data_IF_248876223865
#
_entry.id   IF_248876223865
#
_cell.length_a   1.000
_cell.length_b   1.000
_cell.length_c   1.000
_cell.angle_alpha   90.00
_cell.angle_beta   90.00
_cell.angle_gamma   90.00
#
_symmetry.space_group_name_H-M   'P 1'
#
loop_
_entity.id
_entity.type
_entity.pdbx_description
1 polymer ?
#
# COMPACT_ATOMS: atom_id res chain seq x y z
N UNK A 1 26.55 17.94 4.80
CA UNK A 1 26.46 16.75 4.71
C UNK A 1 25.15 16.93 3.56
N UNK A 2 24.97 16.87 2.58
CA UNK A 2 23.82 17.55 1.63
C UNK A 2 23.24 15.93 1.55
N UNK A 3 22.17 16.15 2.11
CA UNK A 3 20.91 15.01 1.92
C UNK A 3 20.18 15.26 0.42
N UNK A 4 20.95 14.48 -0.69
CA UNK A 4 20.55 14.77 -2.02
C UNK A 4 19.35 13.79 -1.70
N UNK A 5 17.83 14.70 -1.55
CA UNK A 5 16.35 13.70 -1.92
C UNK A 5 16.92 13.09 -2.97
N UNK A 6 17.16 11.84 -3.02
CA UNK A 6 17.05 10.87 -3.99
C UNK A 6 15.52 11.17 -4.56
N UNK A 7 15.29 11.30 -5.60
CA UNK A 7 14.38 11.27 -6.60
C UNK A 7 13.75 9.53 -6.73
N UNK A 8 13.49 8.98 -5.86
CA UNK A 8 13.25 7.43 -6.10
C UNK A 8 11.69 7.64 -6.32
N UNK A 9 11.32 7.17 -7.23
CA UNK A 9 10.57 7.03 -7.62
C UNK A 9 10.09 5.50 -7.24
N UNK A 10 8.81 5.44 -6.11
CA UNK A 10 8.53 4.18 -6.01
C UNK A 10 7.29 3.66 -6.92
N UNK A 11 7.88 2.29 -7.52
CA UNK A 11 6.84 1.31 -8.08
C UNK A 11 6.03 0.81 -7.56
N UNK A 12 4.58 0.62 -7.44
CA UNK A 12 3.95 0.31 -6.68
C UNK A 12 3.29 -0.75 -7.89
N UNK A 13 2.60 -1.80 -7.06
CA UNK A 13 2.09 -2.91 -7.26
C UNK A 13 0.50 -3.00 -6.59
N UNK A 14 -0.29 -3.19 -7.24
CA UNK A 14 -1.27 -2.96 -7.03
C UNK A 14 -2.42 -4.55 -6.72
N UNK A 15 -2.38 -5.22 -5.72
CA UNK A 15 -3.61 -6.49 -5.99
C UNK A 15 -5.05 -6.17 -5.19
N UNK A 16 -6.03 -5.54 -6.12
CA UNK A 16 -7.26 -5.38 -5.68
C UNK A 16 -8.66 -6.68 -5.45
N UNK A 17 -8.94 -7.03 -4.11
CA UNK A 17 -9.82 -8.17 -4.25
C UNK A 17 -11.54 -7.15 -3.67
N UNK A 18 -11.79 -6.68 -4.36
CA UNK A 18 -13.44 -6.21 -4.22
C UNK A 18 -14.53 -6.96 -3.66
N UNK A 19 -15.95 -6.27 -3.16
CA UNK A 19 -16.66 -7.22 -2.84
C UNK A 19 -16.81 -8.13 -1.86
N UNK A 20 -17.33 -9.44 -1.98
CA UNK A 20 -17.75 -10.38 -0.91
C UNK A 20 -16.58 -11.32 -0.50
N UNK A 21 -15.29 -11.46 -1.59
CA UNK A 21 -14.41 -12.60 -1.66
C UNK A 21 -13.47 -11.77 -0.10
N UNK A 22 -13.91 -12.99 0.75
CA UNK A 22 -12.53 -13.16 1.78
C UNK A 22 -11.04 -12.95 1.79
N UNK A 23 -10.22 -11.78 2.21
CA UNK A 23 -8.77 -11.45 1.95
C UNK A 23 -8.78 -13.03 2.86
N UNK A 24 -7.68 -13.33 2.82
CA UNK A 24 -7.23 -14.65 3.36
C UNK A 24 -5.76 -14.75 3.89
N UNK A 25 -4.81 -15.55 4.05
CA UNK A 25 -3.32 -15.48 4.57
C UNK A 25 -2.93 -15.84 3.15
N UNK A 26 -3.85 -16.82 2.16
CA UNK A 26 -3.21 -17.68 0.78
C UNK A 26 -2.93 -16.42 -0.04
N UNK A 27 -3.58 -14.83 -0.16
CA UNK A 27 -3.82 -14.03 -1.19
C UNK A 27 -2.31 -12.89 -0.38
N UNK A 28 -2.03 -13.27 0.44
CA UNK A 28 -0.27 -12.46 0.77
C UNK A 28 0.26 -13.84 -0.09
N UNK A 29 0.52 -14.96 -0.32
CA UNK A 29 1.39 -16.11 -1.35
C UNK A 29 0.97 -15.44 -2.57
N UNK A 30 -0.38 -15.29 -3.01
CA UNK A 30 -0.48 -14.95 -4.57
C UNK A 30 0.37 -13.24 -4.50
N UNK A 31 0.13 -12.51 -3.41
CA UNK A 31 0.60 -11.17 -3.77
C UNK A 31 2.27 -11.25 -3.77
N UNK A 32 3.11 -12.16 -2.84
CA UNK A 32 4.34 -12.54 -3.26
C UNK A 32 4.79 -12.50 -4.79
N UNK A 33 3.96 -13.94 -5.19
CA UNK A 33 4.56 -14.34 -6.45
C UNK A 33 4.35 -12.89 -7.74
N UNK A 34 3.45 -11.95 -7.50
CA UNK A 34 3.23 -10.65 -8.52
C UNK A 34 4.49 -10.21 -7.94
N UNK A 35 5.49 -10.15 -7.51
CA UNK A 35 6.96 -9.82 -7.40
C UNK A 35 7.60 -10.30 -8.65
N UNK A 36 7.65 -11.61 -9.00
CA UNK A 36 8.04 -12.24 -10.06
C UNK A 36 8.00 -11.99 -11.77
N UNK A 37 6.47 -12.12 -11.34
CA UNK A 37 5.53 -11.29 -12.81
C UNK A 37 5.49 -9.73 -12.77
N UNK A 38 6.22 -9.36 -12.29
CA UNK A 38 6.59 -7.85 -12.18
C UNK A 38 7.19 -7.02 -13.18
N UNK A 39 6.62 -6.13 -13.82
CA UNK A 39 7.28 -5.74 -15.28
C UNK A 39 8.67 -5.67 -15.61
N UNK A 40 9.14 -5.50 -16.86
CA UNK A 40 10.43 -5.87 -16.82
C UNK A 40 11.42 -4.36 -16.43
N UNK A 41 11.88 -4.37 -15.67
CA UNK A 41 12.53 -3.28 -14.35
C UNK A 41 11.90 -3.21 -13.37
N UNK A 42 11.13 -3.62 -12.78
CA UNK A 42 10.77 -3.91 -11.43
C UNK A 42 11.69 -4.71 -10.87
N UNK A 43 11.98 -5.31 -10.88
CA UNK A 43 12.93 -6.55 -10.02
C UNK A 43 14.42 -5.59 -9.47
N UNK A 44 14.35 -5.32 -8.02
CA UNK A 44 15.45 -4.83 -7.08
C UNK A 44 14.67 -4.37 -6.59
N UNK A 45 15.37 -2.70 -5.70
CA UNK A 45 14.87 -1.98 -4.96
C UNK A 45 13.74 -0.94 -5.57
N UNK A 46 13.13 -0.23 -4.57
CA UNK A 46 11.90 0.73 -5.06
C UNK A 46 10.50 0.03 -5.43
N UNK A 47 10.14 -1.37 -5.26
CA UNK A 47 8.99 -2.03 -5.33
C UNK A 47 8.12 -2.55 -4.55
N UNK A 48 6.95 -1.91 -3.80
CA UNK A 48 6.53 -1.95 -3.07
C UNK A 48 4.85 -2.98 -3.63
N UNK A 49 4.23 -3.93 -2.94
CA UNK A 49 3.15 -4.95 -3.28
C UNK A 49 2.00 -3.99 -2.47
N UNK A 50 0.59 -3.86 -2.67
CA UNK A 50 -0.13 -3.40 -1.61
C UNK A 50 -1.60 -4.20 -2.08
N UNK A 51 -2.07 -5.38 -1.06
CA UNK A 51 -3.27 -5.86 -1.35
C UNK A 51 -4.33 -5.12 -0.78
N UNK A 52 -5.59 -4.52 -1.53
CA UNK A 52 -6.64 -3.44 -1.54
C UNK A 52 -7.85 -4.73 -1.33
N UNK A 53 -8.51 -3.73 -0.18
CA UNK A 53 -10.02 -4.76 0.08
C UNK A 53 -10.57 -3.86 0.69
N UNK A 54 -12.31 -3.83 0.61
CA UNK A 54 -12.81 -3.74 1.35
C UNK A 54 -13.43 -3.74 2.83
N UNK A 55 -12.71 -4.41 2.51
CA UNK A 55 -12.68 -5.42 4.54
C UNK A 55 -11.67 -4.81 5.00
N UNK A 56 -11.62 -5.11 6.61
CA UNK A 56 -10.09 -4.65 7.20
C UNK A 56 -9.36 -6.50 7.12
N UNK A 57 -7.98 -6.29 7.76
CA UNK A 57 -6.93 -7.20 7.42
C UNK A 57 -7.51 -7.90 8.82
N UNK A 58 -7.76 -9.06 8.42
CA UNK A 58 -7.67 -10.37 9.49
C UNK A 58 -6.13 -10.57 9.90
N UNK A 59 -6.36 -11.29 11.02
CA UNK A 59 -5.28 -11.17 12.01
C UNK A 59 -4.31 -12.71 11.29
N UNK A 60 -5.07 -13.40 10.75
CA UNK A 60 -4.25 -14.21 10.03
C UNK A 60 -3.56 -13.29 8.52
N UNK A 61 -4.31 -12.38 8.13
CA UNK A 61 -3.68 -11.28 7.00
C UNK A 61 -2.42 -10.83 7.38
N UNK A 62 -2.52 -10.24 8.73
CA UNK A 62 -1.68 -9.40 9.41
C UNK A 62 -0.45 -10.29 9.54
N UNK A 63 -0.38 -10.90 10.24
CA UNK A 63 0.78 -12.06 10.51
C UNK A 63 0.76 -12.54 8.64
N UNK A 64 0.39 -12.61 8.33
CA UNK A 64 1.10 -13.33 6.64
C UNK A 64 1.84 -12.25 6.24
N UNK A 65 1.38 -10.67 6.31
CA UNK A 65 2.15 -9.55 5.92
C UNK A 65 3.28 -9.85 6.48
N UNK A 66 3.48 -9.46 7.93
CA UNK A 66 4.16 -9.25 8.72
C UNK A 66 5.50 -10.74 8.25
N UNK A 67 5.09 -11.46 8.02
CA UNK A 67 6.10 -12.85 7.84
C UNK A 67 7.16 -12.49 6.38
N UNK A 68 6.39 -11.99 5.39
CA UNK A 68 6.70 -11.78 4.30
C UNK A 68 8.09 -10.98 4.15
N UNK A 69 8.93 -11.34 3.06
CA UNK A 69 10.69 -11.10 2.92
C UNK A 69 10.14 -10.19 1.89
N UNK A 70 8.83 -9.82 1.23
CA UNK A 70 8.97 -8.98 0.16
C UNK A 70 8.22 -7.64 0.94
N UNK A 71 8.95 -6.22 0.08
CA UNK A 71 7.95 -5.17 0.83
C UNK A 71 6.67 -4.84 0.44
N UNK A 72 5.73 -4.96 1.52
CA UNK A 72 4.56 -5.50 1.20
C UNK A 72 3.44 -4.48 2.28
N UNK A 73 2.42 -4.47 1.57
CA UNK A 73 1.32 -3.57 2.76
C UNK A 73 0.02 -3.87 2.64
N UNK A 74 -0.75 -3.76 3.42
CA UNK A 74 -2.33 -3.76 2.89
C UNK A 74 -2.97 -2.35 3.22
N UNK A 75 -4.51 -2.40 1.96
CA UNK A 75 -5.02 -0.90 2.33
C UNK A 75 -6.79 -1.84 2.19
N UNK A 76 -7.12 -1.18 3.32
CA UNK A 76 -8.79 -1.21 3.29
C UNK A 76 -9.49 0.16 2.76
N UNK A 77 -9.92 -0.12 2.00
CA UNK A 77 -11.13 1.88 1.41
C UNK A 77 -12.51 0.84 1.21
N UNK A 78 -13.52 1.91 1.66
CA UNK A 78 -14.12 1.99 1.19
C UNK A 78 -14.87 1.63 -0.25
N UNK A 79 -16.07 1.65 -1.19
CA UNK A 79 -16.47 1.47 -2.42
C UNK A 79 -16.42 2.81 -3.30
N UNK A 80 -16.70 4.52 -2.27
CA UNK A 80 -16.41 5.68 -2.55
C UNK A 80 -14.80 5.66 -2.39
N UNK A 81 -13.98 5.09 -1.95
CA UNK A 81 -12.26 5.27 -2.48
C UNK A 81 -11.93 5.57 -0.45
N UNK A 82 -12.58 5.49 0.18
CA UNK A 82 -12.49 6.21 1.65
C UNK A 82 -11.43 5.25 2.36
N UNK A 83 -9.98 5.70 2.50
CA UNK A 83 -9.30 4.68 3.65
C UNK A 83 -9.72 4.05 4.42
N UNK A 84 -9.73 3.52 5.05
CA UNK A 84 -10.09 3.19 6.27
C UNK A 84 -9.07 2.25 7.27
N UNK A 85 -8.27 1.79 6.68
CA UNK A 85 -7.01 1.26 6.97
C UNK A 85 -5.61 1.41 6.14
N UNK A 86 -4.60 1.06 6.88
CA UNK A 86 -3.11 1.03 5.66
C UNK A 86 -2.58 0.62 6.67
N UNK A 87 -1.58 -0.29 6.27
CA UNK A 87 -0.73 -1.25 7.15
C UNK A 87 0.56 -1.99 6.17
N UNK A 88 1.88 -2.07 6.72
CA UNK A 88 2.67 -2.35 5.40
C UNK A 88 3.88 -3.11 6.79
N UNK A 89 4.71 -3.81 6.08
CA UNK A 89 5.45 -4.79 6.85
C UNK A 89 6.98 -3.82 6.87
N UNK A 90 7.70 -4.33 8.06
CA UNK A 90 9.09 -3.68 7.80
C UNK A 90 10.02 -3.94 6.42
N UNK A 91 9.78 -4.88 5.19
CA UNK A 91 10.51 -4.74 4.23
C UNK A 91 10.21 -3.50 3.66
N UNK A 92 9.41 -3.00 3.46
CA UNK A 92 7.90 -1.66 2.86
C UNK A 92 8.95 -0.52 3.40
N UNK A 93 9.14 -0.69 4.72
CA UNK A 93 9.40 0.61 5.34
C UNK A 93 11.12 0.54 5.59
N UNK A 94 12.01 -0.04 4.79
CA UNK A 94 13.34 -0.45 4.26
C UNK A 94 13.38 0.22 2.97
N UNK A 95 12.60 -0.14 2.40
CA UNK A 95 12.22 0.15 0.91
C UNK A 95 12.23 1.40 0.60
N UNK A 96 11.21 1.80 1.09
CA UNK A 96 10.72 3.82 1.08
C UNK A 96 10.21 4.22 1.82
N UNK A 97 9.08 2.80 2.90
CA UNK A 97 8.04 4.27 3.82
C UNK A 97 8.68 3.96 4.76
N UNK A 98 10.04 4.11 5.37
CA UNK A 98 10.46 4.76 6.47
C UNK A 98 10.13 6.46 6.82
N UNK A 99 9.79 6.18 8.18
CA UNK A 99 9.52 7.55 8.67
C UNK A 99 7.86 8.02 8.15
N UNK A 100 7.03 7.18 7.54
CA UNK A 100 5.59 7.49 7.00
C UNK A 100 4.90 7.00 7.90
N UNK A 101 4.16 7.04 8.26
CA UNK A 101 3.12 6.63 9.14
C UNK A 101 1.72 6.71 9.10
N UNK A 102 0.76 6.41 9.84
CA UNK A 102 -0.76 6.12 9.63
C UNK A 102 -1.63 6.71 10.92
N UNK A 103 -2.45 7.92 10.66
CA UNK A 103 -2.78 8.45 11.93
C UNK A 103 -4.06 8.34 11.16
N UNK A 104 -5.65 8.66 12.07
CA UNK A 104 -6.91 8.83 12.32
C UNK A 104 -6.79 9.94 11.94
N UNK A 105 -8.06 10.25 11.34
CA UNK A 105 -8.49 11.78 10.73
C UNK A 105 -9.95 11.49 11.09
N UNK A 106 -10.72 12.60 11.74
CA UNK A 106 -11.67 11.81 12.48
C UNK A 106 -12.53 13.61 11.94
N UNK A 107 -13.75 13.32 11.13
CA UNK A 107 -14.88 14.62 10.68
C UNK A 107 -14.57 15.95 12.43
N UNK A 108 -14.31 17.29 11.69
CA UNK A 108 -15.01 18.03 13.13
C UNK A 108 -16.15 18.16 13.20
N UNK A 109 -16.58 17.73 12.73
CA UNK A 109 -18.34 18.01 12.80
C UNK A 109 -18.99 17.08 12.99
N UNK A 110 -18.43 15.81 13.25
CA UNK A 110 -19.08 13.97 13.47
C UNK A 110 -19.77 13.51 12.31
N UNK A 111 -20.15 14.82 10.99
CA UNK A 111 -20.70 14.35 9.90
C UNK A 111 -19.48 13.96 9.04
N UNK A 112 -19.21 12.73 8.74
CA UNK A 112 -18.25 11.65 7.98
C UNK A 112 -17.75 10.55 8.77
N UNK A 113 -17.00 9.89 7.39
CA UNK A 113 -16.68 8.83 7.48
C UNK A 113 -15.27 9.10 8.44
N UNK A 114 -14.27 8.48 9.22
CA UNK A 114 -12.93 8.30 10.10
C UNK A 114 -11.74 8.12 8.63
N UNK A 115 -10.91 8.78 8.06
CA UNK A 115 -10.29 8.08 6.71
C UNK A 115 -9.17 8.09 7.70
N UNK A 116 -7.82 7.33 7.29
CA UNK A 116 -6.94 7.15 7.40
C UNK A 116 -5.67 8.26 6.57
N UNK A 117 -5.16 9.00 7.12
CA UNK A 117 -4.22 10.00 6.62
C UNK A 117 -2.65 9.53 6.56
N UNK A 118 -1.97 9.38 5.97
CA UNK A 118 -0.28 9.77 6.21
C UNK A 118 0.34 10.73 6.14
N UNK A 119 1.14 10.50 7.33
CA UNK A 119 2.15 11.69 7.98
C UNK A 119 3.80 11.48 7.95
N UNK A 120 4.17 12.26 7.17
CA UNK A 120 6.09 12.03 7.20
C UNK A 120 6.87 13.51 8.16
N UNK A 121 7.16 12.61 8.90
CA UNK A 121 8.21 13.82 9.99
C UNK A 121 7.12 14.42 10.69
N UNK A 122 5.85 13.74 11.12
CA UNK A 122 4.87 14.62 11.69
C UNK A 122 4.21 15.65 11.17
N UNK A 123 4.25 15.76 9.78
CA UNK A 123 3.60 16.33 8.73
C UNK A 123 2.37 15.33 7.82
N UNK A 124 1.30 16.58 7.53
CA UNK A 124 0.24 15.17 6.56
C UNK A 124 1.47 15.06 5.21
N UNK A 125 0.74 14.33 4.81
CA UNK A 125 1.60 14.06 3.30
C UNK A 125 0.60 14.75 2.22
N UNK A 126 0.74 15.46 1.62
CA UNK A 126 -0.74 16.11 0.76
C UNK A 126 -0.94 15.62 -0.15
N UNK A 127 -2.20 15.78 -0.51
CA UNK A 127 -2.82 14.85 -1.61
C UNK A 127 -1.86 14.90 -3.08
N UNK A 128 -0.84 14.46 -3.36
CA UNK A 128 -0.67 14.87 -4.97
C UNK A 128 -1.29 14.12 -5.52
N UNK A 129 -2.06 14.67 -6.79
CA UNK A 129 -3.09 14.90 -7.61
C UNK A 129 -2.17 14.91 -9.02
N UNK A 130 -1.30 14.20 -9.04
CA UNK A 130 -0.83 13.90 -10.56
C UNK A 130 -0.90 12.61 -10.97
N UNK A 131 -1.70 11.39 -10.85
CA UNK A 131 -1.45 10.09 -11.26
C UNK A 131 -1.29 10.16 -12.85
N UNK A 132 -0.14 9.74 -13.29
CA UNK A 132 0.08 9.02 -14.41
C UNK A 132 0.23 7.20 -14.75
N UNK A 133 -1.61 6.89 -14.66
CA UNK A 133 -1.67 5.87 -15.36
C UNK A 133 -0.82 5.14 -16.60
N UNK A 134 0.08 4.35 -15.88
CA UNK A 134 0.78 3.54 -17.46
C UNK A 134 -0.03 2.04 -17.10
N UNK A 135 -0.81 1.58 -18.08
CA UNK A 135 -1.90 0.53 -18.42
C UNK A 135 -0.92 0.20 -18.70
N UNK A 136 -0.85 -1.22 -17.70
CA UNK A 136 0.20 -1.98 -18.51
C UNK A 136 -0.48 -2.68 -20.05
N UNK A 137 0.10 -2.90 -20.69
CA UNK A 137 -0.11 -3.63 -22.18
C UNK A 137 -0.52 -5.23 -22.39
N UNK A 138 -1.77 -5.59 -22.73
CA UNK A 138 -1.93 -6.56 -22.89
C UNK A 138 -1.06 -7.41 -22.93
N UNK A 139 -0.23 -8.46 -22.77
CA UNK A 139 0.33 -9.93 -23.83
C UNK A 139 0.01 -10.70 -24.76
N UNK A 140 0.17 -10.31 -25.79
CA UNK A 140 -0.27 -11.09 -27.11
C UNK A 140 0.53 -12.32 -26.80
#
# INVERSE_FOLDING_TARGET
>A
MEFKLRETSLKLIFQCKGGAQKVTPAVIRELEGAFIGAPVGWRGEGVIAFLVSTKTASKGVREGLGRSRWPMGFISCSEDGIIRQMLWNQRAEEEGLRGVNVTMRHPKDGAGESQVVLTYKGKRVGTIVDSTVIEGGEAK
#
